data_IF_559759526302
#
_entry.id   IF_559759526302
#
_cell.length_a   1.000
_cell.length_b   1.000
_cell.length_c   1.000
_cell.angle_alpha   90.00
_cell.angle_beta   90.00
_cell.angle_gamma   90.00
#
_symmetry.space_group_name_H-M   'P 1'
#
loop_
_entity.id
_entity.type
_entity.pdbx_description
1 polymer ?
#
# COMPACT_ATOMS: atom_id res chain seq x y z
N UNK A 1 11.06 13.52 -12.85
CA UNK A 1 10.10 14.25 -12.10
C UNK A 1 10.06 14.48 -10.71
N UNK A 2 10.09 15.34 -10.71
CA UNK A 2 10.28 16.40 -9.30
C UNK A 2 9.31 16.40 -8.00
N UNK A 3 9.02 15.37 -7.42
CA UNK A 3 7.76 15.17 -6.59
C UNK A 3 7.53 16.40 -5.51
N UNK A 4 8.81 16.48 -5.23
CA UNK A 4 8.65 17.46 -4.17
C UNK A 4 8.14 19.39 -4.64
N UNK A 5 8.86 19.59 -6.00
CA UNK A 5 8.09 20.58 -6.54
C UNK A 5 6.22 20.71 -6.67
N UNK A 6 6.53 19.36 -6.73
CA UNK A 6 4.29 18.90 -7.28
C UNK A 6 3.97 19.35 -5.91
N UNK A 7 4.54 18.84 -5.11
CA UNK A 7 4.11 18.75 -3.56
C UNK A 7 3.86 20.14 -2.98
N UNK A 8 4.85 20.59 -3.07
CA UNK A 8 4.73 22.27 -2.91
C UNK A 8 3.79 22.94 -3.47
N UNK A 9 3.84 23.15 -5.01
CA UNK A 9 2.47 23.57 -5.67
C UNK A 9 1.18 23.46 -5.49
N UNK A 10 0.92 22.16 -4.98
CA UNK A 10 0.05 22.11 -4.13
C UNK A 10 -0.51 21.89 -3.07
N UNK A 11 0.15 22.19 -1.90
CA UNK A 11 0.43 22.69 -0.39
C UNK A 11 -0.97 23.74 -0.54
N UNK A 12 -1.15 24.73 -1.10
CA UNK A 12 -2.09 25.86 -1.22
C UNK A 12 -3.24 25.15 -1.21
N UNK A 13 -3.43 24.54 -2.35
CA UNK A 13 -4.41 23.47 -2.86
C UNK A 13 -5.08 22.89 -1.59
N UNK A 14 -4.11 21.54 -1.11
CA UNK A 14 -4.44 20.48 0.08
C UNK A 14 -5.08 21.46 1.46
N UNK A 15 -4.55 22.52 1.69
CA UNK A 15 -5.00 23.59 2.44
C UNK A 15 -6.66 23.94 2.55
N UNK A 16 -6.85 24.17 1.67
CA UNK A 16 -8.55 24.60 1.12
C UNK A 16 -8.77 23.81 0.62
N UNK A 17 -8.50 22.48 0.77
CA UNK A 17 -9.59 21.46 0.20
C UNK A 17 -10.05 20.88 1.72
N UNK A 18 -8.70 20.67 2.74
CA UNK A 18 -8.85 20.41 4.27
C UNK A 18 -9.89 20.80 4.58
N UNK A 19 -10.67 22.19 4.70
CA UNK A 19 -11.45 22.74 4.65
C UNK A 19 -13.32 22.03 4.50
N UNK A 20 -13.09 21.45 3.56
CA UNK A 20 -14.42 20.27 2.55
C UNK A 20 -14.00 18.60 3.22
N UNK A 21 -12.90 18.53 4.32
CA UNK A 21 -12.99 17.60 5.15
C UNK A 21 -13.97 16.81 5.79
N UNK A 22 -14.01 15.71 5.77
CA UNK A 22 -15.45 14.57 6.60
C UNK A 22 -14.70 13.41 7.07
N UNK A 23 -14.88 13.58 8.48
CA UNK A 23 -14.62 12.22 9.21
C UNK A 23 -15.00 10.89 8.44
N UNK A 24 -14.17 9.88 8.04
CA UNK A 24 -14.86 8.90 7.29
C UNK A 24 -14.87 7.25 8.13
N UNK A 25 -14.31 7.80 8.85
CA UNK A 25 -13.02 6.34 9.51
C UNK A 25 -12.56 5.43 8.18
N UNK A 26 -12.03 5.74 7.21
CA UNK A 26 -11.50 5.08 6.35
C UNK A 26 -10.18 5.04 6.38
N UNK A 27 -9.59 4.33 6.02
CA UNK A 27 -8.11 3.31 5.93
C UNK A 27 -7.50 3.28 4.79
N UNK A 28 -6.43 4.31 4.13
CA UNK A 28 -5.67 3.76 3.08
C UNK A 28 -4.30 3.05 3.49
N UNK A 29 -4.10 2.06 2.41
CA UNK A 29 -2.79 1.22 2.34
C UNK A 29 -2.09 1.70 1.59
N UNK A 30 -0.85 2.42 1.28
CA UNK A 30 -0.38 2.53 -0.05
C UNK A 30 1.27 1.24 0.19
N UNK A 31 0.86 0.34 -0.74
CA UNK A 31 1.98 -0.67 -1.01
C UNK A 31 1.99 -1.39 -2.66
N UNK A 32 2.88 -0.61 -3.23
CA UNK A 32 3.04 -0.86 -4.24
C UNK A 32 4.01 -2.06 -4.83
N UNK A 33 4.13 -2.63 -4.12
CA UNK A 33 5.36 -3.36 -4.27
C UNK A 33 5.10 -5.27 -5.09
N UNK A 34 5.74 -6.00 -5.01
CA UNK A 34 5.54 -7.37 -5.37
C UNK A 34 4.74 -8.41 -4.50
N UNK A 35 4.26 -8.98 -5.28
CA UNK A 35 3.36 -10.29 -4.83
C UNK A 35 3.51 -10.41 -3.55
N UNK A 36 4.85 -11.35 -3.18
CA UNK A 36 5.72 -11.38 -1.77
C UNK A 36 5.42 -10.43 -0.71
N UNK A 37 5.45 -9.01 -1.30
CA UNK A 37 5.47 -8.45 -0.15
C UNK A 37 3.95 -7.48 -0.16
N UNK A 38 2.85 -8.47 -0.89
CA UNK A 38 1.49 -8.13 -0.50
C UNK A 38 1.11 -9.20 0.48
N UNK A 39 1.70 -10.32 0.20
CA UNK A 39 1.01 -11.18 1.14
C UNK A 39 1.47 -10.92 2.61
N UNK A 40 2.79 -10.14 2.75
CA UNK A 40 3.05 -9.63 4.12
C UNK A 40 2.76 -8.64 4.81
N UNK A 41 1.64 -8.09 4.04
CA UNK A 41 0.41 -6.98 4.31
C UNK A 41 -0.53 -7.31 4.83
N UNK A 42 -1.21 -9.08 4.18
CA UNK A 42 -2.06 -8.92 4.61
C UNK A 42 -2.64 -9.27 5.72
N UNK A 43 -1.73 -9.29 7.35
CA UNK A 43 -2.50 -9.49 8.30
C UNK A 43 -2.79 -8.06 9.09
N UNK A 44 -2.08 -6.70 8.00
CA UNK A 44 -2.40 -5.50 8.49
C UNK A 44 -3.98 -5.55 7.86
N UNK A 45 -3.91 -5.97 7.02
CA UNK A 45 -5.58 -5.98 6.54
C UNK A 45 -6.42 -6.44 7.17
N UNK A 46 -6.23 -7.48 7.88
CA UNK A 46 -7.21 -8.39 8.68
C UNK A 46 -7.52 -7.52 10.13
N UNK A 47 -6.05 -6.80 10.18
CA UNK A 47 -5.94 -5.53 11.29
C UNK A 47 -7.04 -4.73 11.75
N UNK A 48 -6.67 -4.03 10.55
CA UNK A 48 -8.15 -2.98 9.81
C UNK A 48 -9.17 -3.17 9.62
N UNK A 49 -9.37 -4.66 9.28
CA UNK A 49 -10.82 -4.97 8.52
C UNK A 49 -10.94 -4.10 6.78
N UNK A 50 -12.10 -3.66 6.73
CA UNK A 50 -12.71 -2.66 5.23
C UNK A 50 -11.41 -1.80 5.10
N UNK A 51 -10.58 -1.94 3.73
CA UNK A 51 -9.56 -1.19 3.70
C UNK A 51 -9.34 -0.64 2.18
N UNK A 52 -9.02 0.28 2.01
CA UNK A 52 -8.80 0.92 0.45
C UNK A 52 -7.25 0.81 0.63
N UNK A 53 -6.42 0.27 -1.00
CA UNK A 53 -5.70 0.03 -1.56
C UNK A 53 -4.79 1.30 -2.30
N UNK A 54 -3.68 1.82 -2.53
CA UNK A 54 -2.66 1.88 -3.70
C UNK A 54 -1.92 0.66 -3.89
N UNK A 55 -1.93 0.17 -5.05
CA UNK A 55 -1.22 -0.98 -5.45
C UNK A 55 -0.72 -1.09 -6.83
N UNK A 56 0.44 -1.88 -7.23
CA UNK A 56 0.87 -2.02 -8.33
C UNK A 56 0.10 -3.14 -8.69
N UNK A 57 -0.27 -2.87 -10.52
CA UNK A 57 -1.20 -3.94 -11.77
C UNK A 57 -0.70 -5.45 -10.93
N UNK A 58 0.05 -5.49 -10.78
CA UNK A 58 0.53 -7.05 -10.56
C UNK A 58 0.30 -7.77 -9.01
N UNK A 59 -0.52 -6.89 -8.54
CA UNK A 59 -0.86 -7.69 -7.36
C UNK A 59 -2.45 -7.90 -7.54
N UNK A 60 -2.60 -7.26 -8.38
CA UNK A 60 -4.74 -6.55 -8.84
C UNK A 60 -5.45 -8.05 -8.66
N UNK A 61 -4.51 -8.73 -9.11
CA UNK A 61 -5.55 -10.68 -9.46
C UNK A 61 -6.03 -10.66 -7.90
N UNK A 62 -4.62 -11.06 -7.05
CA UNK A 62 -4.98 -11.19 -5.49
C UNK A 62 -5.98 -10.06 -4.79
N UNK A 63 -5.79 -8.72 -4.54
CA UNK A 63 -6.63 -7.87 -4.48
C UNK A 63 -8.06 -8.07 -4.55
N UNK A 64 -8.49 -8.28 -6.03
CA UNK A 64 -9.79 -8.59 -6.45
C UNK A 64 -9.81 -9.42 -5.89
N UNK A 65 -9.74 -10.40 -5.12
CA UNK A 65 -10.41 -11.64 -4.77
C UNK A 65 -10.39 -11.40 -2.91
N UNK A 66 -9.89 -10.43 -2.31
CA UNK A 66 -9.51 -10.45 -0.86
C UNK A 66 -10.80 -9.44 -0.09
N UNK A 67 -11.39 -10.24 0.62
CA UNK A 67 -12.76 -9.57 1.32
C UNK A 67 -12.21 -7.99 2.05
N UNK A 68 -11.19 -8.42 2.59
CA UNK A 68 -10.89 -6.85 3.15
C UNK A 68 -10.41 -5.29 2.39
N UNK A 69 -10.62 -6.01 1.11
CA UNK A 69 -10.43 -5.04 0.61
C UNK A 69 -11.82 -4.42 -0.15
N UNK A 70 -11.90 -2.76 0.27
CA UNK A 70 -13.35 -2.21 -0.16
C UNK A 70 -12.64 -1.96 -1.71
N UNK A 71 -11.85 -1.46 -1.88
CA UNK A 71 -11.51 -0.56 -3.37
C UNK A 71 -9.88 -0.21 -3.37
N UNK A 72 -9.69 -0.68 -4.43
CA UNK A 72 -7.98 -0.13 -4.96
C UNK A 72 -7.81 0.67 -5.88
N UNK A 73 -6.63 1.03 -5.97
CA UNK A 73 -6.41 1.59 -7.05
C UNK A 73 -4.96 1.67 -7.19
N UNK A 74 -4.85 1.80 -8.89
CA UNK A 74 -3.30 0.96 -9.40
C UNK A 74 -2.43 2.14 -9.87
N UNK A 75 -1.43 2.06 -9.00
CA UNK A 75 -0.06 3.29 -8.95
C UNK A 75 0.12 3.54 -10.57
N UNK A 76 0.00 2.85 -11.71
CA UNK A 76 0.48 2.61 -12.87
C UNK A 76 -0.35 3.52 -13.36
N UNK A 77 -1.78 3.83 -13.42
CA UNK A 77 -2.36 4.76 -14.20
C UNK A 77 -2.20 6.23 -13.50
N UNK A 78 -1.89 6.11 -12.25
CA UNK A 78 -1.25 7.78 -12.30
C UNK A 78 0.07 7.81 -12.55
N UNK A 79 0.71 6.96 -13.07
CA UNK A 79 2.27 7.25 -13.89
C UNK A 79 2.26 7.95 -14.62
N UNK A 80 0.97 7.41 -15.75
CA UNK A 80 0.49 7.73 -17.41
C UNK A 80 0.90 8.92 -17.53
N UNK A 81 0.36 10.08 -17.23
CA UNK A 81 0.61 11.22 -16.87
C UNK A 81 0.49 12.45 -16.00
N UNK A 82 0.80 13.43 -16.06
CA UNK A 82 0.72 14.61 -15.47
C UNK A 82 -0.44 14.83 -14.84
N UNK A 83 -2.07 14.59 -15.38
CA UNK A 83 -3.49 14.97 -15.09
C UNK A 83 -3.53 13.53 -14.40
N UNK A 84 -3.41 12.45 -15.06
CA UNK A 84 -3.67 11.19 -14.04
C UNK A 84 -3.12 11.17 -12.59
N UNK A 85 -1.56 11.56 -12.34
CA UNK A 85 -1.32 11.88 -11.24
C UNK A 85 -2.14 12.67 -10.51
N UNK A 86 -2.43 13.85 -10.74
CA UNK A 86 -3.25 15.29 -10.05
C UNK A 86 -4.75 14.87 -10.22
N UNK A 87 -5.45 13.74 -11.04
CA UNK A 87 -6.98 13.12 -10.23
C UNK A 87 -6.71 12.64 -9.78
N UNK A 88 -5.54 11.17 -9.21
CA UNK A 88 -5.46 10.45 -8.14
C UNK A 88 -5.58 11.21 -7.10
N UNK A 89 -4.27 12.37 -6.83
CA UNK A 89 -3.97 13.33 -5.91
C UNK A 89 -5.32 13.60 -5.18
N UNK A 90 -6.08 14.50 -6.07
CA UNK A 90 -7.49 14.68 -5.07
C UNK A 90 -8.40 14.13 -5.31
N UNK A 91 -8.70 12.90 -5.64
CA UNK A 91 -9.18 11.25 -5.40
C UNK A 91 -9.16 11.28 -4.00
N UNK A 92 -7.76 10.70 -3.50
CA UNK A 92 -7.31 10.43 -2.26
C UNK A 92 -7.23 11.49 -1.59
N UNK A 93 -7.14 12.98 -1.25
CA UNK A 93 -6.43 14.33 -0.81
C UNK A 93 -8.30 13.86 0.84
N UNK A 94 -8.89 13.74 0.72
CA UNK A 94 -10.00 14.10 1.43
C UNK A 94 -10.66 13.14 2.26
N UNK A 95 -10.63 11.63 1.40
CA UNK A 95 -11.08 10.68 1.31
C UNK A 95 -11.18 9.67 2.66
N UNK A 96 -10.03 10.29 3.36
CA UNK A 96 -9.45 9.02 4.48
C UNK A 96 -8.97 9.68 5.87
N UNK A 97 -9.13 9.09 6.93
CA UNK A 97 -8.95 9.38 8.44
C UNK A 97 -7.56 8.74 8.47
N UNK A 98 -7.28 7.72 8.24
CA UNK A 98 -6.06 6.84 8.28
C UNK A 98 -5.25 6.76 6.77
N UNK A 99 -4.14 6.88 7.30
CA UNK A 99 -3.37 6.29 6.06
C UNK A 99 -1.82 5.90 6.51
N UNK A 100 -1.53 4.98 5.87
CA UNK A 100 -0.38 4.03 6.40
C UNK A 100 0.11 3.58 4.83
N UNK A 101 1.35 4.22 4.94
CA UNK A 101 2.74 3.85 4.08
C UNK A 101 3.71 2.65 4.21
N UNK A 102 3.34 1.39 3.48
CA UNK A 102 4.29 0.57 3.91
C UNK A 102 5.78 0.47 3.25
N UNK A 103 5.28 1.24 1.62
CA UNK A 103 6.60 1.01 1.36
C UNK A 103 6.99 2.24 0.57
N UNK A 104 7.75 3.35 1.15
CA UNK A 104 8.39 4.56 0.87
C UNK A 104 9.28 4.95 -0.28
N UNK A 105 8.35 5.18 -1.56
CA UNK A 105 9.25 5.51 -2.68
C UNK A 105 9.28 7.17 -3.05
N UNK A 106 9.50 7.68 -4.22
CA UNK A 106 8.76 9.25 -3.91
C UNK A 106 7.77 9.55 -4.29
N UNK A 107 7.24 8.23 -4.83
CA UNK A 107 5.63 8.91 -5.95
C UNK A 107 4.80 8.13 -4.54
N UNK A 108 4.65 6.98 -3.86
CA UNK A 108 3.85 6.71 -2.65
C UNK A 108 3.92 7.55 -1.52
N UNK A 109 5.34 8.23 -1.27
CA UNK A 109 5.59 9.76 -0.25
C UNK A 109 4.41 10.70 -0.67
N UNK A 110 4.43 10.98 -1.86
CA UNK A 110 3.80 12.26 -2.23
C UNK A 110 2.39 12.14 -1.78
N UNK A 111 1.60 10.89 -2.60
CA UNK A 111 0.56 10.55 -2.22
C UNK A 111 0.09 10.39 -1.07
N UNK A 112 0.84 9.69 0.00
CA UNK A 112 0.44 9.57 1.31
C UNK A 112 0.46 11.22 1.83
N UNK A 113 1.57 11.81 1.76
CA UNK A 113 1.68 13.16 2.19
C UNK A 113 1.22 14.38 1.73
N UNK A 114 -0.02 14.10 0.83
CA UNK A 114 -0.59 15.20 -0.01
C UNK A 114 -2.19 14.81 0.98
N UNK A 115 -2.25 13.38 1.64
CA UNK A 115 -3.73 13.39 2.35
C UNK A 115 -3.66 14.20 3.40
N UNK A 116 -5.04 14.85 3.92
CA UNK A 116 -5.62 15.45 4.78
C UNK A 116 -5.87 14.72 5.87
N UNK A 117 -5.69 13.47 5.44
CA UNK A 117 -5.68 12.10 7.15
C UNK A 117 -5.38 12.76 8.27
N UNK A 118 -6.29 12.85 9.39
CA UNK A 118 -5.59 12.93 10.46
C UNK A 118 -4.48 12.29 11.06
N UNK A 119 -4.51 10.92 10.81
CA UNK A 119 -3.51 9.97 11.18
C UNK A 119 -2.98 9.80 9.75
N UNK A 120 -1.97 9.91 9.85
CA UNK A 120 -0.51 9.36 8.55
C UNK A 120 0.45 8.54 9.56
N UNK A 121 0.45 7.34 9.29
CA UNK A 121 1.48 6.51 9.92
C UNK A 121 2.52 6.11 8.56
N UNK A 122 3.92 6.27 8.52
CA UNK A 122 4.81 5.85 7.70
C UNK A 122 5.82 4.94 7.94
N UNK A 123 6.36 4.02 7.30
CA UNK A 123 7.25 3.67 7.20
C UNK A 123 8.61 4.22 6.83
N UNK A 124 9.98 4.14 7.62
CA UNK A 124 11.21 4.44 7.24
C UNK A 124 11.69 3.70 7.27
N UNK A 125 12.91 3.11 6.10
CA UNK A 125 13.66 2.32 5.47
C UNK A 125 14.99 2.73 5.57
N UNK A 126 15.85 2.08 5.50
CA UNK A 126 17.56 2.43 5.32
C UNK A 126 17.64 3.05 4.36
N UNK A 127 16.74 2.97 2.76
CA UNK A 127 16.98 3.53 1.60
C UNK A 127 15.91 4.65 1.82
N UNK A 128 16.70 5.70 1.85
CA UNK A 128 15.93 6.90 1.96
C UNK A 128 17.18 8.17 0.92
N UNK A 129 16.33 9.21 0.82
CA UNK A 129 17.09 10.53 -0.34
C UNK A 129 16.65 11.05 0.77
N UNK A 130 17.71 12.53 0.57
CA UNK A 130 17.95 13.30 1.56
C UNK A 130 16.40 14.24 1.20
N UNK A 131 15.74 14.21 0.21
CA UNK A 131 14.42 15.00 -0.05
C UNK A 131 13.22 14.47 0.05
N UNK A 132 13.08 12.93 0.78
CA UNK A 132 12.17 12.31 1.65
C UNK A 132 11.58 13.00 2.58
N UNK A 133 12.60 13.66 3.34
CA UNK A 133 12.50 14.38 4.53
C UNK A 133 11.21 15.36 4.58
N UNK A 134 10.76 16.08 3.23
CA UNK A 134 9.70 16.92 3.00
C UNK A 134 8.86 16.56 2.94
N UNK A 135 8.19 14.86 2.47
CA UNK A 135 7.30 13.90 2.42
C UNK A 135 6.75 13.53 4.21
N UNK A 136 8.11 12.78 4.94
CA UNK A 136 8.02 12.25 6.57
C UNK A 136 7.61 13.89 7.42
N UNK A 137 7.69 15.11 7.00
CA UNK A 137 6.90 16.02 8.10
C UNK A 137 5.60 16.32 8.40
N UNK A 138 4.71 15.45 7.13
CA UNK A 138 3.18 15.51 7.16
C UNK A 138 2.54 14.28 7.98
N UNK A 139 3.96 13.42 8.06
CA UNK A 139 3.45 11.96 8.86
C UNK A 139 3.19 12.16 10.41
N UNK A 140 1.93 11.61 10.88
CA UNK A 140 1.67 12.32 12.49
C UNK A 140 2.31 11.08 13.38
N UNK A 141 2.80 9.61 12.32
CA UNK A 141 4.06 8.96 13.05
C UNK A 141 4.62 7.93 12.59
N UNK A 142 5.97 7.35 13.01
CA UNK A 142 6.76 6.74 11.85
C UNK A 142 7.34 5.68 12.64
N UNK A 143 7.52 4.62 11.33
CA UNK A 143 8.11 3.42 12.33
C UNK A 143 9.77 3.09 11.73
N UNK A 144 10.32 2.63 12.19
CA UNK A 144 11.40 3.06 11.53
C UNK A 144 11.50 1.14 11.44
N UNK A 145 12.30 0.94 9.62
CA UNK A 145 12.47 -0.40 9.38
C UNK A 145 14.18 -0.71 9.16
N UNK A 146 14.69 -1.50 9.88
CA UNK A 146 16.31 -1.79 9.84
C UNK A 146 16.37 -3.34 8.80
N UNK A 147 17.36 -3.60 8.21
CA UNK A 147 17.56 -5.04 7.36
C UNK A 147 17.43 -6.25 8.58
N UNK A 148 17.84 -5.78 9.72
CA UNK A 148 17.57 -7.13 10.71
C UNK A 148 16.11 -7.21 11.36
N UNK A 149 14.79 -6.40 11.03
CA UNK A 149 13.75 -6.16 11.53
C UNK A 149 12.97 -7.02 10.45
N UNK A 150 12.05 -7.89 11.65
CA UNK A 150 11.07 -8.61 10.49
C UNK A 150 10.38 -7.94 10.05
N UNK A 151 9.72 -7.60 8.60
CA UNK A 151 8.96 -6.55 7.92
C UNK A 151 7.57 -6.80 8.26
N UNK A 152 6.82 -7.77 8.56
CA UNK A 152 6.05 -7.81 8.83
C UNK A 152 5.38 -7.33 10.47
N UNK A 153 6.24 -7.30 11.11
CA UNK A 153 6.22 -6.59 12.58
C UNK A 153 6.46 -4.99 12.28
N UNK A 154 6.77 -4.66 11.26
CA UNK A 154 7.15 -3.04 11.22
C UNK A 154 5.76 -2.73 10.30
N UNK A 155 4.64 -3.63 9.99
CA UNK A 155 3.84 -3.12 9.22
C UNK A 155 2.74 -3.00 9.93
N UNK A 156 2.75 -4.04 10.81
CA UNK A 156 1.47 -4.17 12.17
C UNK A 156 2.40 -2.72 13.30
N UNK A 157 3.14 -2.46 13.62
CA UNK A 157 3.36 -1.33 14.26
C UNK A 157 3.24 0.17 13.41
N UNK A 158 2.28 0.16 12.57
CA UNK A 158 1.99 1.04 11.50
C UNK A 158 0.68 1.60 12.67
N UNK A 159 0.08 0.92 12.58
CA UNK A 159 -1.75 0.16 13.23
C UNK A 159 -1.37 0.72 14.28
N UNK A 160 -0.20 -0.10 15.25
CA UNK A 160 -0.85 -0.34 17.22
C UNK A 160 0.65 -0.66 17.16
N UNK A 161 1.53 0.02 17.87
CA UNK A 161 2.82 -0.20 18.45
C UNK A 161 3.16 -1.36 18.75
N UNK A 162 2.14 -2.41 19.91
CA UNK A 162 2.31 -3.34 20.95
C UNK A 162 2.07 -4.63 19.81
N UNK A 163 1.56 -4.70 18.60
CA UNK A 163 1.21 -5.40 17.48
C UNK A 163 2.54 -6.16 17.05
N UNK A 164 2.76 -7.66 17.11
CA UNK A 164 3.57 -8.24 16.36
C UNK A 164 2.96 -9.63 15.43
N UNK A 165 3.77 -10.04 14.62
CA UNK A 165 3.43 -11.05 13.46
C UNK A 165 2.67 -12.21 14.06
N UNK A 166 2.55 -12.51 15.44
CA UNK A 166 1.83 -13.32 15.85
C UNK A 166 0.12 -13.70 16.11
N UNK A 167 -0.33 -12.35 16.02
CA UNK A 167 -1.33 -11.72 16.58
C UNK A 167 -2.46 -11.72 14.98
N UNK A 168 -1.90 -12.03 14.56
CA UNK A 168 -2.66 -11.99 12.82
C UNK A 168 -2.27 -12.79 11.51
N UNK A 169 -2.97 -13.80 11.63
CA UNK A 169 -2.11 -14.94 10.37
C UNK A 169 -1.68 -14.07 9.01
N UNK A 170 -1.00 -14.73 8.17
CA UNK A 170 -0.98 -14.25 6.66
C UNK A 170 -1.90 -14.86 5.95
N UNK A 171 -2.36 -14.44 4.66
CA UNK A 171 -3.18 -15.22 3.79
C UNK A 171 -2.98 -14.82 2.20
N UNK A 172 -2.70 -15.30 1.21
CA UNK A 172 -2.78 -14.99 -0.22
C UNK A 172 -4.10 -14.50 -0.89
N UNK A 173 -5.55 -14.73 -0.18
CA UNK A 173 -6.22 -14.02 -0.26
C UNK A 173 -7.82 -13.98 0.97
N UNK A 174 -8.82 -13.28 1.51
CA UNK A 174 -9.69 -14.37 2.42
C UNK A 174 -11.17 -14.03 1.90
N UNK A 175 -11.64 -14.37 1.86
CA UNK A 175 -11.75 -15.69 1.92
C UNK A 175 -10.58 -16.70 0.75
N UNK A 176 -9.45 -17.44 0.81
CA UNK A 176 -8.77 -18.22 -0.10
C UNK A 176 -9.79 -18.74 -1.58
N UNK A 177 -9.36 -17.97 -2.36
CA UNK A 177 -9.72 -18.13 -3.95
C UNK A 177 -9.04 -19.04 -4.61
N UNK A 178 -10.13 -20.34 -5.30
CA UNK A 178 -9.97 -21.03 -5.82
C UNK A 178 -10.22 -20.99 -7.45
N UNK A 179 -9.45 -20.80 -8.25
CA UNK A 179 -10.27 -21.14 -9.60
C UNK A 179 -11.04 -21.85 -10.07
N UNK A 180 -12.19 -22.09 -10.96
CA UNK A 180 -12.83 -23.25 -10.89
C UNK A 180 -12.46 -24.29 -11.70
N UNK A 181 -11.27 -23.64 -12.65
CA UNK A 181 -11.04 -25.05 -13.46
C UNK A 181 -9.09 -23.94 -13.19
N UNK A 182 -8.24 -24.68 -13.58
CA UNK A 182 -6.87 -24.64 -13.99
C UNK A 182 -6.54 -23.86 -14.99
N UNK A 183 -5.84 -22.69 -15.57
CA UNK A 183 -5.66 -22.17 -16.55
C UNK A 183 -4.96 -22.98 -17.65
N UNK A 184 -5.67 -22.37 -18.51
CA UNK A 184 -5.48 -22.99 -20.14
C UNK A 184 -4.46 -23.67 -20.14
N UNK A 185 -3.18 -22.29 -19.85
CA UNK A 185 -1.72 -22.28 -19.98
C UNK A 185 -1.17 -23.58 -19.33
N UNK A 186 -1.19 -24.06 -18.19
CA UNK A 186 -1.20 -25.37 -16.96
C UNK A 186 -1.83 -26.60 -17.78
N UNK A 187 -3.40 -26.62 -18.51
CA UNK A 187 -3.74 -27.53 -18.73
C UNK A 187 -2.62 -28.21 -19.92
N UNK A 188 -2.48 -27.48 -20.88
CA UNK A 188 -1.57 -27.94 -21.66
C UNK A 188 -0.12 -28.15 -21.46
N UNK A 189 0.60 -29.28 -21.10
CA UNK A 189 1.99 -29.21 -20.62
C UNK A 189 2.91 -28.61 -21.76
N UNK A 190 3.31 -27.65 -21.71
CA UNK A 190 4.65 -27.51 -22.39
C UNK A 190 5.81 -28.16 -21.97
N UNK A 191 6.57 -29.16 -22.85
CA UNK A 191 7.44 -29.68 -22.38
C UNK A 191 8.77 -28.71 -22.25
N UNK A 192 9.34 -29.21 -21.07
CA UNK A 192 10.41 -27.93 -20.64
C UNK A 192 10.37 -27.22 -19.73
N UNK A 193 9.04 -26.89 -19.01
CA UNK A 193 8.34 -26.26 -17.90
C UNK A 193 9.08 -26.59 -16.68
N UNK A 194 10.29 -26.33 -16.22
CA UNK A 194 10.34 -27.04 -14.84
C UNK A 194 10.04 -26.15 -14.09
N UNK A 195 8.69 -25.60 -13.40
CA UNK A 195 8.36 -25.30 -12.29
C UNK A 195 9.54 -25.81 -11.08
N UNK A 196 10.20 -25.26 -10.54
CA UNK A 196 11.11 -25.69 -9.28
C UNK A 196 9.97 -25.50 -8.33
N UNK A 197 9.43 -26.93 -7.82
CA UNK A 197 8.62 -26.72 -6.64
C UNK A 197 9.83 -27.50 -5.69
N UNK A 198 9.94 -26.48 -5.01
CA UNK A 198 11.22 -26.84 -3.92
C UNK A 198 10.61 -26.36 -2.39
N UNK A 199 8.92 -25.89 -2.44
CA UNK A 199 8.46 -25.51 -0.73
C UNK A 199 6.70 -25.98 -0.88
N UNK A 200 6.23 -27.07 -1.27
CA UNK A 200 5.14 -27.38 -0.78
C UNK A 200 5.29 -28.81 -0.91
N UNK A 201 5.79 -29.43 0.18
CA UNK A 201 5.64 -30.84 0.89
C UNK A 201 5.80 -30.89 2.14
N UNK A 202 4.99 -30.73 3.30
CA UNK A 202 4.89 -31.34 4.75
C UNK A 202 5.15 -30.13 5.33
#
# INVERSE_FOLDING_TARGET
MNYVLIYLLLLPFRAIMRLFYRPTGRSLIIQTAKIGDFINITPMLRALGQSELLISKAVEPLVRHDDTVSRYFLIEEAKRSFFAKLKLAFTLMNRYDNVYLVQPNSVNLFFAALCNAPNKQFLRTYVRKSYHKTFYRSASGIVDHTKTDLTLDSYLKLINRDYRYTDFPKHATSPLWQPPAPPAALVNPRSGIKIGIQYFCR
#
